data_IF_514049302994
#
_entry.id   IF_514049302994
#
_cell.length_a   1.000
_cell.length_b   1.000
_cell.length_c   1.000
_cell.angle_alpha   90.00
_cell.angle_beta   90.00
_cell.angle_gamma   90.00
#
_symmetry.space_group_name_H-M   'P 1'
#
loop_
_entity.id
_entity.type
_entity.pdbx_description
1 polymer ?
#
# COMPACT_ATOMS: atom_id res chain seq x y z
N UNK A 1 1.91 13.34 5.38
CA UNK A 1 2.99 13.76 6.67
C UNK A 1 3.27 15.12 6.76
N UNK A 2 3.32 15.70 7.54
CA UNK A 2 4.41 16.77 7.83
C UNK A 2 5.72 16.97 7.87
N UNK A 3 6.28 18.58 7.48
CA UNK A 3 8.04 18.45 7.12
C UNK A 3 9.04 18.01 7.74
N UNK A 4 8.36 18.54 9.31
CA UNK A 4 9.00 17.83 10.63
C UNK A 4 8.78 15.85 10.74
N UNK A 5 7.87 14.79 10.41
CA UNK A 5 8.17 13.60 10.52
C UNK A 5 9.22 13.76 9.37
N UNK A 6 8.76 14.13 8.13
CA UNK A 6 10.02 13.91 6.89
C UNK A 6 10.88 13.68 6.98
N UNK A 7 11.64 14.94 8.16
CA UNK A 7 13.52 14.93 7.91
C UNK A 7 13.28 13.84 9.44
N UNK A 8 12.33 13.64 9.97
CA UNK A 8 12.28 12.31 11.64
C UNK A 8 12.58 10.90 10.46
N UNK A 9 12.38 10.71 9.06
CA UNK A 9 12.73 9.47 8.42
C UNK A 9 13.94 9.51 8.28
N UNK A 10 14.37 10.83 7.35
CA UNK A 10 15.44 10.65 6.90
C UNK A 10 16.57 10.44 7.93
N UNK A 11 16.49 10.51 8.84
CA UNK A 11 17.55 10.57 9.88
C UNK A 11 17.48 9.02 10.57
N UNK A 12 16.55 8.00 10.20
CA UNK A 12 16.58 6.95 10.84
C UNK A 12 17.97 5.97 9.86
N UNK A 13 18.31 5.52 10.76
CA UNK A 13 19.48 4.55 10.50
C UNK A 13 18.67 3.15 9.04
N UNK A 14 19.25 3.03 8.03
CA UNK A 14 18.77 2.22 6.99
C UNK A 14 19.82 1.30 6.87
N UNK A 15 18.89 -0.54 7.23
CA UNK A 15 19.86 -0.86 6.90
C UNK A 15 20.62 -1.24 5.72
N UNK A 16 21.72 -1.71 5.32
CA UNK A 16 22.31 -1.93 4.30
C UNK A 16 22.24 -2.52 3.20
N UNK A 17 21.96 -1.93 2.12
CA UNK A 17 20.99 -1.84 0.95
C UNK A 17 19.81 -1.14 0.43
N UNK A 18 19.37 -0.41 1.62
CA UNK A 18 18.13 0.29 1.22
C UNK A 18 18.30 2.05 1.46
N UNK A 19 19.52 2.11 1.34
CA UNK A 19 20.42 3.84 1.33
C UNK A 19 20.03 4.42 0.52
N UNK A 20 19.78 3.98 -0.88
CA UNK A 20 19.12 4.46 -2.35
C UNK A 20 17.41 4.61 -2.44
N UNK A 21 17.00 3.67 -1.56
CA UNK A 21 15.47 4.34 -1.28
C UNK A 21 15.10 5.91 -1.47
N UNK A 22 13.67 5.96 -3.13
CA UNK A 22 13.43 7.22 -2.82
C UNK A 22 12.43 7.48 -1.88
N UNK A 23 12.78 8.45 -0.87
CA UNK A 23 11.70 8.50 -0.01
C UNK A 23 10.30 9.33 -0.37
N UNK A 24 10.80 10.38 -1.64
CA UNK A 24 9.33 10.58 -2.10
C UNK A 24 8.14 9.58 -2.28
N UNK A 25 8.52 8.41 -3.30
CA UNK A 25 7.73 7.21 -3.40
C UNK A 25 7.81 6.58 -2.46
N UNK A 26 8.33 6.53 -1.36
CA UNK A 26 8.10 5.73 -0.17
C UNK A 26 7.05 6.28 0.74
N UNK A 27 6.87 7.60 0.81
CA UNK A 27 5.64 8.59 1.28
C UNK A 27 4.13 8.51 0.60
N UNK A 28 4.78 8.63 -1.23
CA UNK A 28 3.10 7.99 -1.76
C UNK A 28 2.77 6.90 -1.97
N UNK A 29 3.75 5.49 -1.57
CA UNK A 29 3.56 4.39 -0.96
C UNK A 29 2.58 4.20 0.03
N UNK A 30 3.30 4.89 0.91
CA UNK A 30 2.71 4.98 2.37
C UNK A 30 1.35 5.91 2.37
N UNK A 31 1.17 6.98 2.15
CA UNK A 31 -0.40 7.39 1.67
C UNK A 31 -1.52 6.95 0.72
N UNK A 32 -0.68 6.26 -0.56
CA UNK A 32 -1.91 5.39 -1.14
C UNK A 32 -2.36 4.07 0.01
N UNK A 33 -1.45 3.40 0.62
CA UNK A 33 -1.68 2.29 1.14
C UNK A 33 -2.74 2.60 2.46
N UNK A 34 -2.47 3.88 3.14
CA UNK A 34 -3.39 4.46 4.45
C UNK A 34 -4.77 4.72 3.95
N UNK A 35 -4.73 5.11 2.27
CA UNK A 35 -5.95 5.82 1.66
C UNK A 35 -7.18 4.10 1.45
N UNK A 36 -5.94 3.01 0.87
CA UNK A 36 -6.46 1.80 0.19
C UNK A 36 -7.09 1.13 1.55
N UNK A 37 -6.55 1.17 2.73
CA UNK A 37 -6.35 0.44 4.17
C UNK A 37 -7.88 1.38 4.21
N UNK A 38 -8.35 2.47 4.41
CA UNK A 38 -9.43 2.99 4.94
C UNK A 38 -10.69 2.63 3.99
N UNK A 39 -10.58 3.02 2.61
CA UNK A 39 -11.45 2.62 1.74
C UNK A 39 -11.54 0.98 1.56
N UNK A 40 -10.58 0.11 1.84
CA UNK A 40 -11.07 -1.37 2.03
C UNK A 40 -12.13 -1.20 3.23
N UNK A 41 -11.78 -1.02 4.42
CA UNK A 41 -12.06 -1.55 5.62
C UNK A 41 -13.82 -1.05 5.39
N UNK A 42 -14.07 0.35 4.97
CA UNK A 42 -15.31 0.79 4.50
C UNK A 42 -16.48 0.06 3.84
N UNK A 43 -15.31 -0.15 2.73
CA UNK A 43 -16.10 -1.08 1.36
C UNK A 43 -16.45 -2.45 2.29
N UNK A 44 -15.53 -3.37 2.95
CA UNK A 44 -15.98 -4.24 3.75
C UNK A 44 -17.31 -4.52 4.51
N UNK A 45 -18.00 -3.19 5.12
CA UNK A 45 -18.81 -3.18 5.54
C UNK A 45 -20.41 -3.16 4.69
N UNK A 46 -20.19 -3.33 3.28
CA UNK A 46 -21.12 -3.60 2.39
C UNK A 46 -21.85 -4.62 2.25
N UNK A 47 -21.22 -5.30 2.99
CA UNK A 47 -21.65 -7.12 2.84
C UNK A 47 -21.99 -7.72 1.86
N UNK A 48 -20.85 -7.51 0.14
CA UNK A 48 -21.22 -7.94 -0.70
C UNK A 48 -19.87 -8.62 -0.92
N UNK A 49 -20.47 -9.87 -1.96
CA UNK A 49 -19.22 -10.97 -2.07
C UNK A 49 -17.81 -10.57 -2.08
N UNK A 50 -17.63 -9.17 -2.59
CA UNK A 50 -16.27 -8.49 -2.66
C UNK A 50 -15.46 -8.38 -0.98
N UNK A 51 -16.60 -7.99 0.08
CA UNK A 51 -15.57 -7.82 1.85
C UNK A 51 -15.12 -8.95 1.89
N UNK A 52 -14.47 -10.07 1.90
CA UNK A 52 -13.62 -10.72 2.37
C UNK A 52 -12.62 -10.31 1.51
N UNK A 53 -12.45 -9.80 0.20
CA UNK A 53 -10.96 -9.73 -0.22
C UNK A 53 -10.77 -7.58 0.26
N UNK A 54 -11.58 -6.98 0.62
CA UNK A 54 -11.59 -6.07 1.22
C UNK A 54 -11.11 -6.20 2.27
N UNK A 55 -11.37 -7.18 3.16
CA UNK A 55 -10.87 -6.67 4.77
C UNK A 55 -9.67 -7.13 4.35
N UNK A 56 -9.03 -8.21 3.85
CA UNK A 56 -7.51 -8.81 3.38
C UNK A 56 -6.75 -7.51 3.22
N UNK A 57 -7.30 -6.93 2.02
CA UNK A 57 -6.37 -5.65 1.61
C UNK A 57 -6.25 -4.74 2.53
N UNK A 58 -7.11 -4.13 2.94
CA UNK A 58 -6.78 -3.52 4.42
C UNK A 58 -5.92 -4.09 5.27
N UNK A 59 -5.92 -5.18 5.41
CA UNK A 59 -5.22 -5.58 6.81
C UNK A 59 -3.35 -5.44 5.86
N UNK A 60 -3.46 -5.84 4.53
CA UNK A 60 -2.22 -5.97 3.98
C UNK A 60 -2.11 -4.74 3.51
N UNK A 61 -2.37 -3.49 3.19
CA UNK A 61 -1.93 -2.01 2.90
C UNK A 61 -1.57 -1.54 4.41
N UNK A 62 -2.95 -1.89 5.71
CA UNK A 62 -2.22 -1.09 7.28
C UNK A 62 -0.48 -1.72 7.15
N UNK A 63 -0.29 -3.22 6.72
CA UNK A 63 0.82 -4.01 7.31
C UNK A 63 1.51 -3.40 6.89
N UNK A 64 1.33 -3.08 5.27
CA UNK A 64 2.63 -2.29 4.11
C UNK A 64 3.00 -1.26 4.84
N UNK A 65 2.13 -0.22 5.05
CA UNK A 65 2.21 1.03 5.82
C UNK A 65 3.19 1.18 6.76
N UNK A 66 2.68 0.27 7.49
CA UNK A 66 3.67 0.16 8.82
C UNK A 66 4.68 -0.37 9.18
N UNK A 67 5.37 -1.17 7.61
CA UNK A 67 6.72 -1.71 7.65
C UNK A 67 7.76 -0.43 7.08
N UNK A 68 6.85 0.46 6.24
CA UNK A 68 8.02 1.43 5.51
C UNK A 68 8.18 2.64 6.99
N UNK A 69 7.31 2.35 8.05
CA UNK A 69 7.73 3.45 8.91
C UNK A 69 8.64 2.63 10.10
N UNK A 70 8.63 1.51 10.02
CA UNK A 70 10.05 0.86 10.27
C UNK A 70 10.90 0.23 9.55
N UNK A 71 12.01 0.40 8.95
CA UNK A 71 12.98 0.26 8.50
C UNK A 71 13.80 -0.65 8.48
N UNK A 72 14.26 -0.57 9.88
CA UNK A 72 14.94 -0.93 10.74
C UNK A 72 15.09 -2.81 11.10
N UNK A 73 15.91 -3.62 11.02
CA UNK A 73 15.65 -5.18 10.46
C UNK A 73 14.52 -5.29 8.94
N UNK A 74 14.65 -4.60 8.34
CA UNK A 74 13.88 -4.78 6.70
C UNK A 74 15.14 -5.06 5.76
N UNK A 75 15.43 -5.97 5.43
CA UNK A 75 16.66 -6.09 4.05
C UNK A 75 15.44 -5.65 2.69
N UNK A 76 16.14 -5.65 1.47
CA UNK A 76 15.52 -5.32 0.25
C UNK A 76 14.66 -6.49 -0.37
N UNK A 77 15.03 -7.65 -0.31
CA UNK A 77 15.00 -8.89 -0.40
C UNK A 77 12.91 -9.09 0.20
N UNK A 78 13.09 -8.67 1.47
CA UNK A 78 11.45 -8.74 2.09
C UNK A 78 10.42 -7.72 1.85
N UNK A 79 11.31 -6.71 1.92
CA UNK A 79 10.55 -5.67 1.00
C UNK A 79 10.00 -5.78 0.38
N UNK A 80 10.33 -5.80 -1.30
CA UNK A 80 10.19 -6.17 -2.31
C UNK A 80 9.03 -7.30 -1.96
N UNK A 81 9.45 -8.41 -1.28
CA UNK A 81 8.24 -9.37 -0.94
C UNK A 81 6.83 -9.09 -0.55
N UNK A 82 7.02 -7.70 0.27
CA UNK A 82 5.67 -7.42 1.00
C UNK A 82 5.27 -6.42 0.04
N UNK A 83 5.68 -5.93 -0.92
CA UNK A 83 5.30 -5.01 -2.29
C UNK A 83 4.60 -5.90 -3.34
N UNK A 84 5.07 -6.93 -3.50
CA UNK A 84 5.09 -7.63 -4.46
C UNK A 84 3.10 -8.70 -4.05
N UNK A 85 3.41 -8.61 -2.64
CA UNK A 85 2.28 -9.35 -1.97
C UNK A 85 1.26 -8.16 -1.93
N UNK A 86 1.48 -7.00 -1.22
CA UNK A 86 0.19 -6.26 -1.25
C UNK A 86 -0.45 -5.66 -2.55
N UNK A 87 0.41 -5.76 -3.85
CA UNK A 87 -0.61 -5.46 -5.17
C UNK A 87 -0.85 -6.91 -5.33
N UNK A 88 -0.51 -7.86 -5.15
CA UNK A 88 -1.13 -8.74 -5.27
C UNK A 88 -2.94 -8.98 -4.95
N UNK A 89 -2.59 -8.83 -3.63
CA UNK A 89 -3.97 -8.05 -2.99
C UNK A 89 -4.77 -7.43 -3.36
N UNK A 90 -4.28 -5.92 -3.85
CA UNK A 90 -4.76 -4.94 -4.15
C UNK A 90 -5.41 -5.10 -5.51
N UNK A 91 -4.40 -6.04 -6.64
CA UNK A 91 -5.30 -6.23 -7.59
C UNK A 91 -6.78 -7.12 -7.57
N UNK A 92 -6.56 -8.51 -6.67
CA UNK A 92 -7.40 -8.76 -6.08
C UNK A 92 -9.42 -7.98 -5.97
N UNK A 93 -8.50 -7.53 -5.02
CA UNK A 93 -9.88 -6.66 -4.38
C UNK A 93 -9.94 -5.52 -5.29
N UNK A 94 -9.45 -4.63 -6.08
CA UNK A 94 -9.87 -4.30 -6.99
C UNK A 94 -11.06 -4.72 -8.11
N UNK A 95 -10.38 -6.19 -8.87
CA UNK A 95 -11.25 -6.79 -9.47
C UNK A 95 -12.64 -7.47 -8.88
N UNK A 96 -12.44 -7.92 -7.77
CA UNK A 96 -13.76 -7.80 -7.32
C UNK A 96 -14.71 -6.47 -7.09
N UNK A 97 -14.37 -5.50 -6.42
CA UNK A 97 -14.76 -3.93 -6.26
C UNK A 97 -15.56 -4.01 -7.75
N UNK A 98 -14.49 -3.39 -8.34
CA UNK A 98 -15.04 -3.26 -10.26
C UNK A 98 -16.45 -3.97 -10.72
N UNK A 99 -16.69 -5.28 -10.13
CA UNK A 99 -17.67 -5.72 -9.80
C UNK A 99 -19.33 -4.96 -9.47
N UNK A 100 -18.87 -3.92 -8.91
CA UNK A 100 -20.04 -3.77 -8.51
C UNK A 100 -20.34 -2.15 -8.28
N UNK A 101 -19.10 -1.70 -9.09
CA UNK A 101 -18.91 -0.10 -9.01
C UNK A 101 -20.37 0.67 -10.10
N UNK A 102 -21.12 -0.26 -10.93
CA UNK A 102 -22.33 0.62 -11.55
C UNK A 102 -22.96 0.50 -10.28
N UNK A 103 -23.31 -0.10 -8.94
CA UNK A 103 -24.48 -0.12 -8.29
C UNK A 103 -24.18 0.72 -7.29
N UNK A 104 -22.49 0.27 -6.74
CA UNK A 104 -22.13 0.75 -5.42
C UNK A 104 -20.89 1.55 -5.55
N UNK A 105 -21.21 3.00 -4.90
CA UNK A 105 -20.28 4.15 -5.14
C UNK A 105 -18.84 3.87 -4.39
N UNK A 106 -19.76 3.02 -2.92
CA UNK A 106 -18.24 2.77 -1.84
C UNK A 106 -17.43 1.49 -3.01
N UNK A 107 -18.20 0.95 -3.54
CA UNK A 107 -16.92 -0.48 -4.59
C UNK A 107 -16.37 0.60 -5.61
N UNK A 108 -16.82 1.75 -6.27
CA UNK A 108 -16.16 2.49 -7.43
C UNK A 108 -14.86 3.23 -6.40
N UNK A 109 -14.78 3.62 -5.39
CA UNK A 109 -14.09 4.53 -4.45
C UNK A 109 -13.11 3.41 -4.18
N UNK A 110 -13.41 2.18 -3.74
CA UNK A 110 -12.45 1.62 -2.93
C UNK A 110 -11.47 0.66 -4.61
N UNK A 111 -12.13 -0.11 -5.73
CA UNK A 111 -11.37 0.02 -6.48
C UNK A 111 -10.46 1.43 -6.95
N UNK A 112 -10.68 2.16 -7.24
CA UNK A 112 -9.88 3.37 -7.04
C UNK A 112 -9.00 3.24 -6.44
N UNK A 113 -9.16 3.53 -5.21
CA UNK A 113 -7.99 3.27 -4.34
C UNK A 113 -7.24 1.91 -4.29
N UNK A 114 -7.38 0.78 -4.15
CA UNK A 114 -6.84 -0.39 -4.50
C UNK A 114 -5.83 -0.22 -5.79
N UNK A 115 -6.10 0.68 -7.11
CA UNK A 115 -5.51 0.84 -8.28
C UNK A 115 -4.43 1.60 -7.88
N UNK A 116 -4.55 2.89 -7.20
CA UNK A 116 -3.68 3.81 -6.65
C UNK A 116 -2.72 3.26 -5.60
N UNK A 117 -3.34 2.45 -5.33
CA UNK A 117 -2.39 1.68 -4.03
C UNK A 117 -1.35 0.77 -4.95
N UNK A 118 -1.66 -0.20 -5.59
CA UNK A 118 -0.97 -0.97 -6.02
C UNK A 118 0.20 -0.01 -7.60
N UNK A 119 -0.56 0.77 -8.22
CA UNK A 119 0.66 1.92 -8.76
C UNK A 119 1.96 2.51 -8.15
N UNK A 120 1.73 2.70 -7.05
CA UNK A 120 2.45 3.02 -5.64
C UNK A 120 3.18 2.04 -5.00
N UNK A 121 2.78 1.44 -4.79
CA UNK A 121 3.90 0.05 -4.45
C UNK A 121 4.70 -0.56 -5.79
N UNK A 122 4.02 -0.53 -7.00
CA UNK A 122 5.03 -0.89 -7.90
C UNK A 122 6.19 0.02 -8.07
N UNK A 123 5.95 1.15 -8.13
CA UNK A 123 6.54 2.54 -8.46
C UNK A 123 7.93 2.09 -7.30
N UNK A 124 7.28 2.78 -6.03
CA UNK A 124 8.46 2.07 -4.96
C UNK A 124 9.42 0.75 -5.05
N UNK A 125 8.99 -0.53 -5.31
CA UNK A 125 9.35 -1.55 -5.87
C UNK A 125 10.11 -1.41 -6.87
N UNK A 126 9.90 -0.76 -7.90
CA UNK A 126 11.01 -0.23 -9.21
C UNK A 126 12.10 0.34 -8.77
N UNK A 127 12.02 1.19 -7.94
CA UNK A 127 13.33 1.94 -7.29
C UNK A 127 13.94 1.29 -6.74
N UNK A 128 13.51 0.50 -5.94
CA UNK A 128 14.61 -0.39 -5.30
C UNK A 128 15.32 -1.53 -6.32
N UNK A 129 15.00 -1.52 -7.37
CA UNK A 129 15.94 -2.40 -8.18
C UNK A 129 16.92 -1.63 -9.22
N UNK A 130 16.58 -0.21 -9.16
CA UNK A 130 17.65 0.10 -9.57
C UNK A 130 18.85 0.79 -9.22
N UNK A 131 18.78 0.50 -7.55
CA UNK A 131 19.96 0.42 -6.57
C UNK A 131 21.39 -0.57 -6.80
#
# INVERSE_FOLDING_TARGET
MDAMMMDSMKSMDMMPGMQAMDMSLMQACMDACSACEQACTICSTQMMDCSPACMNCADMCNTMMRSMMRMQGMTPAVMMSMLDACMAMCQLCMDMCMQHEAHSEVCRMCAAACKACMDACMAMRDSMMVA
#
